data_IF_989261220676
#
_entry.id   IF_989261220676
#
_cell.length_a   1.000
_cell.length_b   1.000
_cell.length_c   1.000
_cell.angle_alpha   90.00
_cell.angle_beta   90.00
_cell.angle_gamma   90.00
#
_symmetry.space_group_name_H-M   'P 1'
#
loop_
_entity.id
_entity.type
_entity.pdbx_description
1 polymer ?
#
# COMPACT_ATOMS: atom_id res chain seq x y z
N UNK A 1 -22.27 9.17 -74.96
CA UNK A 1 -21.36 10.08 -74.04
C UNK A 1 -21.96 9.03 -72.86
N UNK A 2 -20.93 8.83 -72.22
CA UNK A 2 -21.27 7.91 -70.78
C UNK A 2 -20.66 8.57 -69.72
N UNK A 3 -21.44 9.33 -69.30
CA UNK A 3 -20.67 9.84 -67.31
C UNK A 3 -20.84 8.63 -66.47
N UNK A 4 -20.10 8.14 -66.13
CA UNK A 4 -19.69 7.33 -64.50
C UNK A 4 -19.54 8.40 -63.68
N UNK A 5 -20.67 8.72 -62.67
CA UNK A 5 -20.37 8.84 -61.37
C UNK A 5 -20.06 8.18 -60.66
N UNK A 6 -18.56 7.79 -60.10
CA UNK A 6 -17.88 6.92 -59.20
C UNK A 6 -18.78 7.22 -57.94
N UNK A 7 -19.45 6.60 -57.21
CA UNK A 7 -19.58 6.69 -55.74
C UNK A 7 -18.64 6.53 -54.94
N UNK A 8 -17.79 7.27 -54.85
CA UNK A 8 -16.75 7.71 -53.70
C UNK A 8 -17.28 7.02 -52.68
N UNK A 9 -17.53 6.27 -51.98
CA UNK A 9 -17.84 5.52 -50.43
C UNK A 9 -16.27 6.06 -49.85
N UNK A 10 -16.17 6.88 -49.14
CA UNK A 10 -15.46 6.68 -48.38
C UNK A 10 -15.34 5.90 -46.86
N UNK A 11 -14.79 4.51 -47.28
CA UNK A 11 -14.59 3.78 -45.92
C UNK A 11 -14.26 4.18 -44.83
N UNK A 12 -14.64 4.96 -44.15
CA UNK A 12 -14.20 5.55 -42.70
C UNK A 12 -13.68 4.13 -42.22
N UNK A 13 -12.73 3.72 -42.54
CA UNK A 13 -11.94 3.14 -41.29
C UNK A 13 -10.74 3.82 -40.27
N UNK A 14 -11.63 4.24 -39.44
CA UNK A 14 -11.11 5.18 -37.90
C UNK A 14 -10.64 4.10 -37.35
N UNK A 15 -9.15 3.41 -37.56
CA UNK A 15 -8.99 2.58 -36.69
C UNK A 15 -8.94 2.85 -35.33
N UNK A 16 -10.16 2.59 -34.49
CA UNK A 16 -10.13 2.41 -33.52
C UNK A 16 -9.38 1.41 -33.04
N UNK A 17 -7.60 1.37 -32.73
CA UNK A 17 -7.09 0.90 -31.81
C UNK A 17 -7.54 0.63 -30.43
N UNK A 18 -8.19 -0.84 -30.39
CA UNK A 18 -8.76 -0.90 -29.57
C UNK A 18 -8.31 -0.75 -28.07
N UNK A 19 -8.37 -0.18 -27.09
CA UNK A 19 -7.80 0.49 -26.00
C UNK A 19 -7.70 -0.98 -25.10
N UNK A 20 -6.64 -1.25 -24.71
CA UNK A 20 -6.76 -2.55 -23.66
C UNK A 20 -7.52 -2.18 -22.47
N UNK A 21 -8.01 -3.20 -22.11
CA UNK A 21 -8.87 -3.17 -20.71
C UNK A 21 -8.45 -2.78 -19.76
N UNK A 22 -9.31 -1.90 -18.86
CA UNK A 22 -9.08 -1.89 -17.85
C UNK A 22 -7.98 -1.94 -16.37
N UNK A 23 -8.25 -3.60 -16.95
CA UNK A 23 -7.43 -4.62 -15.82
C UNK A 23 -6.05 -4.99 -16.82
N UNK A 24 -5.88 -4.86 -17.83
CA UNK A 24 -4.57 -5.03 -18.85
C UNK A 24 -3.88 -3.50 -18.88
N UNK A 25 -4.46 -2.40 -18.68
CA UNK A 25 -3.60 -1.33 -18.39
C UNK A 25 -3.31 -1.28 -16.73
N UNK A 26 -3.86 -1.67 -15.65
CA UNK A 26 -3.29 -1.73 -14.57
C UNK A 26 -1.91 -2.43 -14.42
N UNK A 27 -2.41 -4.05 -15.38
CA UNK A 27 -1.02 -4.64 -15.42
C UNK A 27 0.05 -3.79 -15.50
N UNK A 28 -0.13 -3.03 -16.87
CA UNK A 28 0.90 -2.47 -17.67
C UNK A 28 1.74 -1.94 -16.74
N UNK A 29 0.85 -1.03 -15.74
CA UNK A 29 1.11 0.17 -14.99
C UNK A 29 2.07 -0.38 -13.98
N UNK A 30 1.65 -1.99 -13.30
CA UNK A 30 2.60 -2.42 -12.30
C UNK A 30 3.88 -2.88 -12.99
N UNK A 31 3.66 -3.29 -14.16
CA UNK A 31 5.03 -3.83 -14.76
C UNK A 31 6.01 -2.65 -15.58
N UNK A 32 5.50 -1.45 -15.44
CA UNK A 32 6.11 -0.41 -15.56
C UNK A 32 6.84 0.68 -14.22
N UNK A 33 6.22 -0.26 -12.82
CA UNK A 33 6.42 0.71 -11.73
C UNK A 33 7.74 -0.85 -11.35
N UNK A 34 7.33 -1.67 -11.50
CA UNK A 34 8.34 -3.27 -11.08
C UNK A 34 9.56 -3.13 -12.22
N UNK A 35 10.08 -2.05 -13.31
CA UNK A 35 10.98 -1.66 -13.70
C UNK A 35 11.44 -0.38 -13.66
N UNK A 36 10.75 0.30 -12.95
CA UNK A 36 11.63 1.61 -11.78
C UNK A 36 10.75 2.65 -12.45
N UNK A 37 10.00 2.53 -13.33
CA UNK A 37 9.58 3.67 -14.19
C UNK A 37 7.72 4.30 -13.97
N UNK A 38 8.46 4.81 -12.33
CA UNK A 38 7.07 5.05 -11.65
C UNK A 38 6.36 6.49 -12.71
N UNK A 39 6.92 7.01 -13.31
CA UNK A 39 6.45 8.39 -14.20
C UNK A 39 4.93 7.32 -14.92
N UNK A 40 5.57 6.51 -15.99
CA UNK A 40 4.89 5.40 -16.77
C UNK A 40 3.56 4.96 -16.27
N UNK A 41 3.91 4.43 -14.86
CA UNK A 41 2.55 3.95 -14.33
C UNK A 41 1.58 4.60 -13.31
N UNK A 42 2.17 5.78 -13.36
CA UNK A 42 1.43 6.77 -12.82
C UNK A 42 0.38 7.26 -14.24
N UNK A 43 1.08 7.19 -15.21
CA UNK A 43 0.29 8.05 -16.33
C UNK A 43 -0.42 6.90 -16.83
N UNK A 44 -0.19 5.85 -16.78
CA UNK A 44 -1.50 4.46 -17.13
C UNK A 44 -2.47 4.72 -16.19
N UNK A 45 -2.52 4.66 -14.51
CA UNK A 45 -3.14 4.66 -14.03
C UNK A 45 -4.40 6.06 -13.80
N UNK A 46 -3.39 7.45 -14.22
CA UNK A 46 -4.50 8.30 -14.25
C UNK A 46 -5.26 8.49 -15.62
N UNK A 47 -5.00 7.83 -16.40
CA UNK A 47 -5.99 7.60 -17.85
C UNK A 47 -6.69 6.30 -16.96
N UNK A 48 -6.90 5.69 -16.40
CA UNK A 48 -8.16 4.23 -15.89
C UNK A 48 -9.23 5.00 -15.73
N UNK A 49 -10.32 4.42 -16.50
CA UNK A 49 -11.98 4.81 -15.91
C UNK A 49 -12.09 4.72 -14.83
N UNK A 50 -12.88 5.62 -14.41
CA UNK A 50 -13.16 5.71 -12.52
C UNK A 50 -14.18 5.09 -11.86
N UNK A 51 -14.82 4.17 -13.28
CA UNK A 51 -15.91 3.40 -12.45
C UNK A 51 -15.59 1.87 -12.73
N UNK A 52 -14.26 1.94 -13.33
CA UNK A 52 -13.09 0.23 -12.80
C UNK A 52 -13.04 0.02 -11.64
N UNK A 53 -13.38 -1.28 -11.56
CA UNK A 53 -12.44 -2.24 -10.38
C UNK A 53 -10.75 -1.76 -10.33
N UNK A 54 -10.15 -1.90 -11.95
CA UNK A 54 -8.69 -1.02 -11.64
C UNK A 54 -8.35 0.07 -11.27
N UNK A 55 -9.35 0.96 -11.30
CA UNK A 55 -9.15 2.46 -10.70
C UNK A 55 -9.44 2.46 -9.21
N UNK A 56 -9.95 1.32 -8.91
CA UNK A 56 -9.84 1.23 -6.95
C UNK A 56 -8.69 0.76 -6.52
N UNK A 57 -7.71 -0.09 -7.36
CA UNK A 57 -6.69 -0.76 -7.05
C UNK A 57 -5.60 0.16 -7.18
N UNK A 58 -5.83 0.72 -8.28
CA UNK A 58 -4.73 1.57 -8.95
C UNK A 58 -4.83 2.65 -7.33
N UNK A 59 -5.59 3.45 -7.37
CA UNK A 59 -5.57 4.53 -6.32
C UNK A 59 -5.19 4.18 -5.27
N UNK A 60 -4.73 2.68 -4.32
CA UNK A 60 -4.16 2.10 -3.67
C UNK A 60 -2.66 2.57 -3.63
N UNK A 61 -2.02 2.29 -5.08
CA UNK A 61 -0.60 1.79 -5.69
C UNK A 61 -0.20 3.24 -5.96
N UNK A 62 -1.20 4.19 -6.28
CA UNK A 62 -0.29 5.33 -6.83
C UNK A 62 0.66 6.17 -5.96
N UNK A 63 -0.09 6.12 -4.96
CA UNK A 63 0.66 7.14 -3.54
C UNK A 63 2.36 6.88 -3.62
N UNK A 64 2.56 5.21 -3.37
CA UNK A 64 3.54 4.99 -3.49
C UNK A 64 4.68 5.51 -4.41
N UNK A 65 3.94 4.99 -5.82
CA UNK A 65 4.80 5.24 -7.03
C UNK A 65 5.37 6.64 -6.71
N UNK A 66 4.72 8.18 -6.43
CA UNK A 66 4.62 8.82 -6.73
C UNK A 66 5.64 9.58 -5.90
N UNK A 67 5.52 8.47 -4.35
CA UNK A 67 6.71 8.49 -3.46
C UNK A 67 8.07 8.26 -3.70
N UNK A 68 8.13 7.62 -4.24
CA UNK A 68 9.51 6.84 -5.10
C UNK A 68 9.77 7.88 -6.18
N UNK A 69 9.33 8.66 -6.65
CA UNK A 69 9.77 9.92 -7.66
C UNK A 69 10.04 10.90 -7.01
N UNK A 70 9.85 11.26 -6.27
CA UNK A 70 10.00 12.78 -5.09
C UNK A 70 11.25 12.19 -4.05
N UNK A 71 11.91 11.01 -4.14
CA UNK A 71 12.73 10.25 -3.34
C UNK A 71 14.09 10.49 -4.33
N UNK A 72 14.83 11.34 -4.34
CA UNK A 72 16.15 11.55 -4.99
C UNK A 72 17.00 10.35 -4.34
N UNK A 73 16.88 9.36 -5.39
CA UNK A 73 18.29 8.47 -4.95
C UNK A 73 20.07 9.20 -5.13
N UNK A 74 19.97 9.23 -4.13
CA UNK A 74 21.26 9.92 -4.04
C UNK A 74 22.42 9.22 -4.08
N UNK A 75 22.91 9.65 -5.34
CA UNK A 75 23.98 8.88 -5.85
C UNK A 75 25.03 8.32 -4.95
N UNK A 76 25.45 7.17 -4.31
CA UNK A 76 26.41 6.85 -3.47
C UNK A 76 27.20 6.48 -4.58
N UNK A 77 28.53 6.56 -4.98
CA UNK A 77 29.60 6.54 -5.51
C UNK A 77 29.92 6.93 -6.33
N UNK A 78 30.34 8.43 -6.45
CA UNK A 78 31.73 8.97 -7.54
C UNK A 78 32.24 9.01 -6.11
N UNK A 79 33.53 8.72 -6.32
CA UNK A 79 35.13 8.81 -5.70
C UNK A 79 35.05 10.06 -5.12
N UNK A 80 35.45 10.16 -3.48
CA UNK A 80 35.90 11.39 -2.44
C UNK A 80 37.29 10.68 -1.99
N UNK A 81 38.45 11.38 -2.45
CA UNK A 81 39.13 11.36 -2.05
C UNK A 81 39.81 11.11 -0.19
N UNK A 82 40.46 10.20 -0.05
CA UNK A 82 40.47 10.21 1.89
C UNK A 82 41.26 12.10 2.36
N UNK A 83 40.10 12.08 2.68
CA UNK A 83 39.94 13.70 3.52
C UNK A 83 40.60 13.84 4.30
N UNK A 84 41.92 14.32 5.51
CA UNK A 84 42.67 13.73 6.67
C UNK A 84 40.99 14.05 7.87
N UNK A 85 40.91 13.44 8.60
CA UNK A 85 39.84 13.22 9.75
C UNK A 85 39.58 14.35 10.82
N UNK A 86 38.91 15.18 10.88
CA UNK A 86 38.19 16.34 11.56
C UNK A 86 37.43 15.44 12.82
N UNK A 87 37.95 15.92 13.80
CA UNK A 87 37.41 15.24 15.19
C UNK A 87 36.26 14.79 15.32
N UNK A 88 35.85 13.69 15.41
CA UNK A 88 34.19 13.45 15.77
C UNK A 88 33.54 13.61 16.75
N UNK A 89 32.82 14.65 16.10
CA UNK A 89 31.92 14.35 17.54
C UNK A 89 31.04 13.03 17.39
N UNK A 90 31.19 13.00 18.85
CA UNK A 90 29.86 12.30 19.28
C UNK A 90 28.46 12.30 18.68
N UNK A 91 27.57 11.69 17.50
CA UNK A 91 26.25 11.91 17.33
C UNK A 91 25.69 12.01 19.06
N UNK A 92 25.04 13.29 19.02
CA UNK A 92 24.04 13.21 20.25
C UNK A 92 23.50 12.22 20.16
N UNK A 93 22.68 11.77 21.41
CA UNK A 93 21.23 10.55 21.06
C UNK A 93 20.52 11.46 20.60
N UNK A 94 20.00 10.85 19.60
CA UNK A 94 18.59 11.61 18.79
C UNK A 94 17.88 11.26 20.13
N UNK A 95 17.26 12.54 20.76
CA UNK A 95 16.72 12.82 22.20
C UNK A 95 15.10 11.42 21.75
N UNK A 96 15.05 10.85 22.00
CA UNK A 96 13.72 9.69 22.34
C UNK A 96 12.83 11.00 22.47
N UNK A 97 11.43 11.19 21.70
CA UNK A 97 10.39 11.77 22.08
C UNK A 97 9.55 10.79 22.89
N UNK A 98 8.98 11.36 23.80
CA UNK A 98 8.28 10.41 24.86
C UNK A 98 6.94 10.57 23.92
N UNK A 99 6.83 9.66 23.49
CA UNK A 99 5.74 8.62 23.04
C UNK A 99 4.50 9.00 24.01
N UNK A 100 3.67 9.24 23.96
CA UNK A 100 2.27 9.43 24.81
C UNK A 100 1.90 8.16 25.45
N UNK A 101 1.99 7.75 26.05
CA UNK A 101 1.83 6.11 26.55
C UNK A 101 0.07 5.96 26.70
N UNK A 102 -0.52 7.18 26.22
CA UNK A 102 -2.09 6.69 26.41
C UNK A 102 -2.47 6.70 24.98
N UNK A 103 -1.90 7.45 24.26
CA UNK A 103 -1.70 7.34 22.40
C UNK A 103 -1.29 5.90 22.44
N UNK A 104 -0.25 4.92 22.61
CA UNK A 104 0.23 4.26 22.47
C UNK A 104 -0.42 3.10 22.80
N UNK A 105 -1.21 3.10 23.54
CA UNK A 105 -1.87 2.12 24.19
C UNK A 105 -3.11 2.51 22.92
N UNK A 106 -3.73 3.61 22.38
CA UNK A 106 -5.09 3.11 21.75
C UNK A 106 -4.44 2.82 20.59
N UNK A 107 -2.91 2.54 19.84
CA UNK A 107 -2.06 1.92 18.61
C UNK A 107 -2.73 0.48 19.11
N UNK A 108 -1.70 0.27 19.84
CA UNK A 108 -2.02 -1.64 20.27
C UNK A 108 -4.22 -2.06 20.37
N UNK A 109 -4.51 -0.84 20.86
CA UNK A 109 -6.01 -1.49 20.75
C UNK A 109 -6.61 -1.33 19.40
N UNK A 110 -5.91 -0.52 18.39
CA UNK A 110 -6.59 -0.71 16.91
C UNK A 110 -5.88 -2.18 16.55
N UNK A 111 -4.90 -2.57 16.76
CA UNK A 111 -4.18 -3.69 16.18
C UNK A 111 -4.93 -5.10 16.81
N UNK A 112 -5.57 -4.48 18.16
CA UNK A 112 -6.68 -5.72 18.69
C UNK A 112 -7.62 -5.90 17.94
N UNK A 113 -8.01 -4.62 17.28
CA UNK A 113 -9.77 -4.43 16.51
C UNK A 113 -9.18 -4.76 14.90
N UNK A 114 -7.76 -5.04 14.18
CA UNK A 114 -7.96 -5.40 13.30
C UNK A 114 -7.75 -6.95 13.30
N UNK A 115 -7.07 -7.49 14.11
CA UNK A 115 -7.14 -8.91 14.77
C UNK A 115 -8.24 -9.47 14.89
N UNK A 116 -9.67 -8.89 15.40
CA UNK A 116 -11.32 -8.94 15.45
C UNK A 116 -11.35 -9.09 13.96
N UNK A 117 -11.36 -8.64 13.35
CA UNK A 117 -12.05 -8.61 12.39
C UNK A 117 -11.62 -9.51 10.80
N UNK A 118 -9.63 -9.35 11.27
CA UNK A 118 -9.79 -10.91 10.66
C UNK A 118 -10.21 -12.06 11.02
N UNK A 119 -9.74 -12.62 12.17
CA UNK A 119 -10.67 -13.54 12.65
C UNK A 119 -12.30 -13.72 12.73
N UNK A 120 -13.10 -12.59 12.89
CA UNK A 120 -14.28 -12.92 11.75
C UNK A 120 -14.85 -13.09 10.54
N UNK A 121 -13.52 -12.08 9.70
CA UNK A 121 -13.60 -12.51 8.16
C UNK A 121 -12.73 -14.44 7.77
N UNK A 122 -11.78 -15.45 8.75
CA UNK A 122 -11.66 -16.05 8.67
C UNK A 122 -12.49 -16.99 9.04
N UNK A 123 -13.66 -17.15 9.96
CA UNK A 123 -15.07 -17.49 10.27
C UNK A 123 -15.97 -17.73 9.36
N UNK A 124 -16.06 -16.45 8.33
CA UNK A 124 -17.34 -16.59 7.29
C UNK A 124 -16.26 -16.56 5.87
N UNK A 125 -15.12 -16.93 5.91
CA UNK A 125 -14.53 -17.77 4.60
C UNK A 125 -13.84 -19.01 4.61
N UNK A 126 -14.09 -19.62 5.87
CA UNK A 126 -13.71 -21.29 6.26
C UNK A 126 -12.54 -21.27 6.31
N UNK A 127 -11.70 -20.16 7.09
CA UNK A 127 -10.15 -20.13 7.07
C UNK A 127 -9.43 -19.37 6.06
N UNK A 128 -10.20 -19.13 5.11
CA UNK A 128 -9.45 -18.39 4.18
C UNK A 128 -9.33 -16.93 4.38
N UNK A 129 -8.24 -15.73 4.67
CA UNK A 129 -7.93 -15.05 4.81
C UNK A 129 -7.75 -13.85 3.61
N UNK A 130 -7.87 -12.14 3.68
CA UNK A 130 -7.23 -11.98 2.53
C UNK A 130 -6.54 -11.61 2.61
N UNK A 131 -5.69 -11.03 0.97
CA UNK A 131 -3.89 -10.99 0.13
C UNK A 131 -3.94 -9.67 0.74
N UNK A 132 -4.56 -8.66 1.30
CA UNK A 132 -4.55 -7.46 1.81
C UNK A 132 -5.67 -6.95 2.47
N UNK A 133 -5.04 -5.32 2.78
CA UNK A 133 -6.28 -5.03 3.25
C UNK A 133 -7.49 -4.36 3.16
N UNK A 134 -7.47 -3.98 1.81
CA UNK A 134 -8.54 -3.55 0.88
C UNK A 134 -9.76 -4.51 0.85
N UNK A 135 -8.84 -5.58 0.84
CA UNK A 135 -10.19 -7.01 0.74
C UNK A 135 -10.75 -6.97 2.23
N UNK A 136 -10.10 -6.92 2.77
CA UNK A 136 -10.93 -7.44 4.52
C UNK A 136 -11.74 -5.85 4.62
N UNK A 137 -11.36 -4.73 4.34
CA UNK A 137 -12.42 -3.95 4.27
C UNK A 137 -13.78 -4.29 3.67
N UNK A 138 -13.26 -4.43 2.85
CA UNK A 138 -14.49 -4.50 1.29
C UNK A 138 -15.80 -5.61 2.11
N UNK A 139 -14.86 -6.54 2.38
CA UNK A 139 -16.09 -7.39 3.04
C UNK A 139 -15.87 -7.43 4.50
N UNK A 140 -15.69 -7.39 5.32
CA UNK A 140 -15.67 -7.18 6.87
C UNK A 140 -17.05 -5.42 6.69
N UNK A 141 -16.85 -4.40 6.18
CA UNK A 141 -18.15 -3.24 6.03
C UNK A 141 -19.52 -4.10 5.21
N UNK A 142 -19.58 -5.69 4.39
CA UNK A 142 -20.64 -5.34 3.41
C UNK A 142 -21.08 -6.90 4.94
N UNK A 143 -20.12 -7.45 5.88
CA UNK A 143 -20.53 -8.71 6.98
C UNK A 143 -20.57 -7.57 8.08
N UNK A 144 -21.02 -6.28 8.64
CA UNK A 144 -20.95 -5.42 9.68
C UNK A 144 -20.24 -6.18 11.00
N UNK A 145 -18.77 -6.63 10.54
CA UNK A 145 -17.59 -6.24 11.44
C UNK A 145 -16.75 -5.48 11.33
N UNK A 146 -17.07 -4.64 10.16
CA UNK A 146 -16.08 -3.62 9.95
C UNK A 146 -15.93 -2.16 11.29
N UNK A 147 -14.41 -1.60 11.95
CA UNK A 147 -14.23 -0.67 12.73
C UNK A 147 -13.54 0.76 11.94
N UNK A 148 -14.26 1.59 12.17
CA UNK A 148 -13.83 2.81 11.79
C UNK A 148 -12.65 3.16 12.77
N UNK A 149 -10.92 3.00 12.22
CA UNK A 149 -9.62 2.88 13.05
C UNK A 149 -9.24 4.39 12.96
N UNK A 150 -8.88 5.24 14.04
CA UNK A 150 -7.88 6.40 13.79
C UNK A 150 -6.73 6.12 14.43
N UNK A 151 -5.67 7.03 13.37
CA UNK A 151 -4.04 6.77 14.14
C UNK A 151 -4.84 7.87 15.04
N UNK A 152 -3.73 7.33 16.63
CA UNK A 152 -3.95 8.43 17.84
C UNK A 152 -2.63 9.31 17.51
N UNK A 153 -1.36 8.85 16.90
CA UNK A 153 -0.25 9.67 16.93
C UNK A 153 -0.44 10.53 15.95
N UNK A 154 -1.25 10.58 14.51
CA UNK A 154 -1.60 11.58 13.80
C UNK A 154 -3.00 11.70 12.64
N UNK A 155 -3.83 12.08 13.14
CA UNK A 155 -5.39 11.81 13.11
C UNK A 155 -4.91 12.53 11.25
N UNK A 156 -4.42 12.95 10.37
CA UNK A 156 -4.43 12.86 9.04
C UNK A 156 -3.91 11.70 8.43
N UNK A 157 -2.86 10.85 9.34
CA UNK A 157 -2.79 9.55 8.63
C UNK A 157 -3.62 8.50 8.85
N UNK A 158 -3.32 7.22 7.87
CA UNK A 158 -4.65 6.36 8.28
C UNK A 158 -3.82 5.46 9.02
N UNK A 159 -4.97 4.96 9.97
CA UNK A 159 -4.43 3.77 10.88
C UNK A 159 -4.24 2.75 10.72
N UNK A 160 -4.35 2.49 9.79
CA UNK A 160 -3.46 1.27 8.85
C UNK A 160 -2.92 1.27 7.86
N UNK A 161 -1.73 0.46 7.53
CA UNK A 161 -1.26 0.62 6.08
C UNK A 161 -0.18 -1.18 5.60
N UNK A 162 0.56 -1.29 4.98
CA UNK A 162 0.74 -2.27 4.32
C UNK A 162 2.46 -1.89 5.18
N UNK A 163 2.18 -3.49 5.65
CA UNK A 163 4.32 -3.74 6.42
C UNK A 163 5.41 -3.22 5.49
N UNK A 164 5.22 -3.08 4.32
CA UNK A 164 6.37 -2.50 3.72
C UNK A 164 6.75 -1.57 4.11
N UNK A 165 5.57 -0.42 4.36
CA UNK A 165 5.27 0.91 4.67
C UNK A 165 5.36 1.81 5.70
N UNK A 166 5.57 0.75 6.65
CA UNK A 166 5.14 1.60 8.05
C UNK A 166 4.76 2.64 8.25
N UNK A 167 3.77 3.72 9.11
CA UNK A 167 3.64 4.75 9.29
C UNK A 167 3.49 5.06 11.05
N UNK A 168 4.05 5.81 11.22
CA UNK A 168 3.89 6.34 13.06
C UNK A 168 2.75 6.13 13.24
N UNK A 169 2.13 4.93 14.38
CA UNK A 169 1.05 4.93 14.86
C UNK A 169 -0.30 4.44 14.18
N UNK A 170 0.41 3.65 13.07
CA UNK A 170 -0.53 2.86 12.14
C UNK A 170 -0.25 1.56 12.75
N UNK A 171 -1.59 0.77 12.12
CA UNK A 171 -1.06 -1.05 12.14
C UNK A 171 -0.75 -1.42 10.64
N UNK A 172 0.26 -2.03 10.66
CA UNK A 172 0.91 -2.52 9.56
C UNK A 172 0.49 -3.93 9.64
N UNK A 173 -0.20 -4.37 8.37
CA UNK A 173 -0.31 -5.78 7.78
C UNK A 173 0.72 -6.24 6.68
N UNK A 174 0.47 -7.28 7.24
CA UNK A 174 1.56 -7.98 6.05
C UNK A 174 0.63 -10.07 5.70
N UNK A 175 0.88 -10.07 4.63
CA UNK A 175 -0.19 -11.52 4.61
C UNK A 175 1.00 -12.56 4.12
N UNK A 176 1.13 -13.43 4.72
CA UNK A 176 2.60 -14.19 4.65
C UNK A 176 2.15 -15.31 3.79
N UNK A 177 0.94 -15.49 2.66
CA UNK A 177 0.48 -17.10 2.21
C UNK A 177 -0.40 -17.51 2.56
N UNK A 178 -1.17 -18.50 1.46
CA UNK A 178 -2.12 -19.26 1.59
C UNK A 178 -2.67 -20.24 2.87
N UNK A 179 -1.23 -21.28 3.10
CA UNK A 179 -1.06 -22.54 3.28
C UNK A 179 -1.02 -22.29 4.92
N UNK A 180 -0.52 -20.72 5.86
CA UNK A 180 -0.94 -20.74 7.18
C UNK A 180 -1.39 -19.52 7.23
N UNK A 181 -2.13 -18.96 6.36
CA UNK A 181 -2.66 -17.63 6.91
C UNK A 181 -2.32 -16.90 8.15
N UNK A 182 -1.15 -16.43 8.33
CA UNK A 182 -0.34 -16.14 9.33
C UNK A 182 -0.18 -14.43 9.29
N UNK A 183 -0.87 -13.82 9.75
CA UNK A 183 -0.10 -12.17 10.00
C UNK A 183 0.54 -11.87 11.13
N UNK A 184 0.83 -10.76 10.52
CA UNK A 184 1.72 -9.99 11.51
C UNK A 184 0.89 -8.48 11.11
N UNK A 185 0.76 -8.12 12.53
CA UNK A 185 -0.10 -7.17 12.98
C UNK A 185 1.26 -6.38 13.97
N UNK A 186 1.87 -5.80 13.16
CA UNK A 186 2.54 -4.85 13.97
C UNK A 186 2.48 -3.28 14.00
N UNK A 187 2.37 -2.81 15.45
CA UNK A 187 2.01 -1.23 15.82
C UNK A 187 2.99 -0.70 15.79
N UNK A 188 3.58 0.43 15.37
CA UNK A 188 4.60 1.33 15.46
C UNK A 188 4.55 2.89 16.33
N UNK A 189 5.39 3.38 16.96
CA UNK A 189 5.17 4.02 18.42
C UNK A 189 5.81 5.46 18.04
N UNK A 190 6.13 5.73 16.53
CA UNK A 190 6.37 6.86 15.72
C UNK A 190 7.63 7.26 15.92
N UNK A 191 8.54 6.43 16.51
CA UNK A 191 10.10 6.62 15.91
C UNK A 191 10.62 5.14 15.29
N UNK A 192 9.75 4.60 14.29
CA UNK A 192 9.56 3.99 13.07
C UNK A 192 10.27 2.46 14.35
N UNK A 193 9.99 1.98 15.64
CA UNK A 193 10.18 1.00 16.52
C UNK A 193 8.72 0.25 16.43
N UNK A 194 8.30 -1.39 16.70
CA UNK A 194 7.47 -1.91 16.97
C UNK A 194 7.34 -1.78 18.19
N UNK A 195 6.09 -1.48 18.55
CA UNK A 195 5.24 -1.12 19.47
C UNK A 195 4.67 -2.98 20.05
N UNK A 196 5.41 -3.72 20.52
CA UNK A 196 5.00 -5.30 21.15
C UNK A 196 3.48 -4.90 21.84
N UNK A 197 3.22 -6.44 22.07
CA UNK A 197 2.04 -5.99 23.07
C UNK A 197 2.79 -6.51 24.08
N UNK A 198 1.77 -6.57 25.25
CA UNK A 198 2.36 -6.52 26.92
C UNK A 198 2.92 -8.15 27.16
N UNK A 199 3.10 -8.46 26.60
CA UNK A 199 4.27 -10.18 26.36
C UNK A 199 5.28 -9.92 25.12
N UNK A 200 5.68 -8.76 24.73
CA UNK A 200 6.85 -8.52 23.49
C UNK A 200 6.65 -9.19 22.65
N UNK A 201 5.80 -9.64 22.16
CA UNK A 201 5.48 -10.43 21.17
C UNK A 201 4.43 -9.56 19.99
N UNK A 202 5.03 -9.81 18.52
CA UNK A 202 3.74 -8.90 17.81
C UNK A 202 2.92 -9.46 17.55
N UNK A 203 1.93 -9.10 17.06
CA UNK A 203 0.58 -9.81 17.08
C UNK A 203 0.44 -10.96 15.52
N UNK A 204 0.60 -11.92 16.79
CA UNK A 204 0.61 -13.47 15.74
C UNK A 204 -0.90 -13.64 15.75
N UNK A 205 -1.54 -13.88 14.86
CA UNK A 205 -3.04 -14.45 13.96
C UNK A 205 -2.13 -15.83 12.99
N UNK A 206 -2.36 -16.84 13.97
CA UNK A 206 -2.48 -18.12 13.56
C UNK A 206 -3.57 -18.72 13.33
N UNK A 207 -3.68 -18.95 11.91
CA UNK A 207 -4.88 -19.34 11.64
C UNK A 207 -4.60 -21.48 11.86
N UNK A 208 -5.78 -21.49 13.47
CA UNK A 208 -5.74 -22.68 13.71
C UNK A 208 -7.03 -23.61 13.06
N UNK A 209 -6.72 -24.62 11.97
CA UNK A 209 -8.00 -25.02 11.34
C UNK A 209 -7.63 -26.08 10.55
#
# INVERSE_FOLDING_TARGET
MKRLLLGMTLSFCVLTACAPSPDKQLETAKAAATAGDYRQALSIVDGLPSDSAAYAEAQVLAPDWRHRLETPVRPSDVGATPVPSSPVVAPTPISAVPTDPAKVAKVVENAREVQAMLESYGLDFNGKYPTNFAGLAVEAKKNKYWKELKNPLNPTLPAITDHRHPLPGAVAYEFLGADKAKYHIHSWDGQSKPVLGKDGKVFLVDGIY
#
